data_IF_752680446370
#
_entry.id   IF_752680446370
#
_cell.length_a   1.000
_cell.length_b   1.000
_cell.length_c   1.000
_cell.angle_alpha   90.00
_cell.angle_beta   90.00
_cell.angle_gamma   90.00
#
_symmetry.space_group_name_H-M   'P 1'
#
loop_
_entity.id
_entity.type
_entity.pdbx_description
1 polymer ?
#
# COMPACT_ATOMS: atom_id res chain seq x y z
N UNK A 1 19.95 5.16 -6.59
CA UNK A 1 21.64 4.73 -6.25
C UNK A 1 21.22 2.97 -5.69
N UNK A 2 22.40 2.55 -5.54
CA UNK A 2 22.74 0.89 -4.70
C UNK A 2 23.22 1.25 -3.11
N UNK A 3 22.78 0.46 -2.33
CA UNK A 3 22.80 0.79 -0.74
C UNK A 3 23.79 -1.04 -0.83
N UNK A 4 24.51 -0.60 0.48
CA UNK A 4 25.11 -2.25 1.09
C UNK A 4 24.53 -2.86 1.72
N UNK A 5 24.79 -4.16 1.76
CA UNK A 5 23.81 -4.96 2.18
C UNK A 5 23.38 -4.76 3.67
N UNK A 6 24.28 -4.27 4.70
CA UNK A 6 23.99 -3.40 6.09
C UNK A 6 23.37 -2.39 6.09
N UNK A 7 22.87 -1.59 5.02
CA UNK A 7 21.91 -0.63 5.12
C UNK A 7 20.82 -1.04 4.61
N UNK A 8 20.72 -2.26 3.97
CA UNK A 8 19.19 -2.40 3.40
C UNK A 8 18.65 -2.74 4.39
N UNK A 9 19.90 -4.00 5.35
CA UNK A 9 19.04 -4.69 5.92
C UNK A 9 18.63 -3.70 6.93
N UNK A 10 19.37 -3.04 7.77
CA UNK A 10 18.76 -1.68 8.99
C UNK A 10 16.87 -1.24 8.38
N UNK A 11 17.08 -0.98 6.83
CA UNK A 11 15.66 -0.27 6.34
C UNK A 11 15.05 -1.10 6.69
N UNK A 12 15.11 -2.23 6.46
CA UNK A 12 13.84 -3.66 5.81
C UNK A 12 13.65 -3.82 7.22
N UNK A 13 14.20 -3.69 8.34
CA UNK A 13 13.63 -4.01 10.00
C UNK A 13 13.12 -2.71 10.12
N UNK A 14 13.07 -1.29 10.37
CA UNK A 14 13.03 -0.63 10.47
C UNK A 14 11.35 0.14 9.30
N UNK A 15 11.64 0.00 8.63
CA UNK A 15 10.33 -0.31 7.48
C UNK A 15 8.77 -1.05 8.21
N UNK A 16 9.16 -2.41 8.61
CA UNK A 16 8.78 -3.10 9.39
C UNK A 16 8.00 -2.52 10.57
N UNK A 17 8.88 -2.15 11.13
CA UNK A 17 8.61 -1.11 12.31
C UNK A 17 7.69 -0.24 12.80
N UNK A 18 8.19 0.64 11.15
CA UNK A 18 7.17 2.03 11.35
C UNK A 18 6.00 1.57 10.37
N UNK A 19 6.20 1.01 9.10
CA UNK A 19 5.14 0.92 8.33
C UNK A 19 4.65 -0.29 8.82
N UNK A 20 5.23 -1.12 9.40
CA UNK A 20 4.48 -2.62 9.03
C UNK A 20 2.71 -2.76 9.27
N UNK A 21 2.05 -1.53 9.87
CA UNK A 21 0.83 -1.85 10.52
C UNK A 21 0.15 -0.73 9.25
N UNK A 22 0.67 -0.35 8.15
CA UNK A 22 -0.02 0.01 6.87
C UNK A 22 -0.37 -0.62 6.10
N UNK A 23 0.02 -1.92 6.01
CA UNK A 23 -1.09 -2.70 4.97
C UNK A 23 -1.54 -3.70 5.71
N UNK A 24 -2.19 -4.46 4.42
CA UNK A 24 -3.67 -5.55 5.33
C UNK A 24 -3.67 -6.02 3.90
N UNK A 25 -3.78 -7.95 4.44
CA UNK A 25 -4.02 -8.43 3.36
C UNK A 25 -5.48 -8.29 2.46
N UNK A 26 -5.37 -8.54 1.44
CA UNK A 26 -6.77 -8.65 0.28
C UNK A 26 -7.09 -9.52 -0.59
N UNK A 27 -8.10 -10.03 -0.38
CA UNK A 27 -8.44 -10.86 -1.42
C UNK A 27 -10.12 -10.73 -1.86
N UNK A 28 -9.73 -11.20 -3.88
CA UNK A 28 -11.56 -11.08 -4.10
C UNK A 28 -12.03 -12.28 -4.44
N UNK A 29 -13.14 -12.28 -4.44
CA UNK A 29 -14.01 -13.87 -5.00
C UNK A 29 -15.05 -13.37 -5.70
N UNK A 30 -15.57 -14.72 -6.09
CA UNK A 30 -17.21 -14.16 -7.00
C UNK A 30 -18.15 -14.34 -5.71
N UNK A 31 -17.99 -15.00 -4.89
CA UNK A 31 -19.12 -15.20 -3.74
C UNK A 31 -18.61 -15.95 -2.88
N UNK A 32 -19.46 -15.83 -1.55
CA UNK A 32 -18.94 -16.83 -0.26
C UNK A 32 -19.30 -17.74 -0.90
N UNK A 33 -17.89 -18.98 -0.33
CA UNK A 33 -17.20 -19.64 -0.49
C UNK A 33 -16.83 -20.71 -2.02
N UNK A 34 -16.54 -19.31 -2.71
CA UNK A 34 -15.83 -19.84 -3.52
C UNK A 34 -14.12 -19.31 -4.16
N UNK A 35 -13.78 -20.26 -4.40
CA UNK A 35 -12.14 -19.66 -4.10
C UNK A 35 -11.72 -18.38 -4.17
N UNK A 36 -10.30 -18.39 -3.90
CA UNK A 36 -10.51 -17.40 -3.45
C UNK A 36 -9.54 -16.33 -4.86
N UNK A 37 -9.59 -15.60 -5.58
CA UNK A 37 -8.60 -14.92 -6.63
C UNK A 37 -7.45 -14.60 -6.33
N UNK A 38 -6.29 -13.76 -6.98
CA UNK A 38 -5.45 -13.44 -6.52
C UNK A 38 -5.15 -12.91 -5.34
N UNK A 39 -4.40 -13.61 -4.48
CA UNK A 39 -4.26 -12.64 -3.17
C UNK A 39 -2.86 -11.15 -3.17
N UNK A 40 -3.35 -10.08 -2.79
CA UNK A 40 -2.79 -8.80 -3.05
C UNK A 40 -2.95 -8.52 -1.49
N UNK A 41 -1.96 -7.00 -1.21
CA UNK A 41 -1.72 -6.08 -0.05
C UNK A 41 -2.43 -4.72 -0.76
N UNK A 42 -3.07 -4.64 0.12
CA UNK A 42 -3.57 -3.09 0.31
C UNK A 42 -3.17 -2.49 1.51
N UNK A 43 -3.10 -0.58 1.74
CA UNK A 43 -2.16 -0.09 2.62
C UNK A 43 -2.86 1.14 3.08
N UNK A 44 -2.83 1.78 4.10
CA UNK A 44 -3.61 3.25 4.78
C UNK A 44 -2.63 4.02 3.98
N UNK A 45 -3.18 5.22 3.21
CA UNK A 45 -2.44 6.33 2.97
C UNK A 45 -3.36 7.41 3.76
N UNK A 46 -2.58 8.38 4.17
CA UNK A 46 -3.21 10.11 4.95
C UNK A 46 -2.94 10.83 4.36
N UNK A 47 -3.74 12.12 3.90
CA UNK A 47 -3.54 13.66 3.49
C UNK A 47 -3.74 14.53 4.53
N UNK A 48 -2.92 15.65 5.17
CA UNK A 48 -3.86 16.39 5.95
C UNK A 48 -4.55 17.49 5.07
N UNK A 49 -5.66 17.67 5.27
CA UNK A 49 -6.30 18.39 4.47
C UNK A 49 -6.83 19.83 5.19
N UNK A 50 -6.87 19.55 6.52
CA UNK A 50 -7.10 20.83 7.39
C UNK A 50 -6.74 20.94 8.46
N UNK A 51 -6.94 22.09 9.43
CA UNK A 51 -6.79 21.87 10.99
C UNK A 51 -8.13 22.96 11.50
N UNK A 52 -8.93 21.97 12.42
CA UNK A 52 -9.80 22.81 12.90
C UNK A 52 -9.56 23.27 14.70
N UNK A 53 -10.28 23.96 15.27
CA UNK A 53 -10.23 23.71 16.83
C UNK A 53 -10.50 22.59 17.65
N UNK A 54 -10.82 21.62 16.97
CA UNK A 54 -11.10 20.17 17.43
C UNK A 54 -9.49 19.27 16.69
N UNK A 55 -9.11 20.09 16.15
CA UNK A 55 -7.73 18.70 15.77
C UNK A 55 -7.79 18.93 13.96
N UNK A 56 -6.76 18.10 13.68
CA UNK A 56 -6.35 18.36 12.52
C UNK A 56 -7.59 17.31 11.55
N UNK A 57 -7.52 17.83 10.23
CA UNK A 57 -8.61 17.20 9.17
C UNK A 57 -7.45 16.23 8.31
N UNK A 58 -7.96 14.70 7.83
CA UNK A 58 -7.02 13.80 7.13
C UNK A 58 -8.23 13.40 6.01
N UNK A 59 -7.59 13.37 5.19
CA UNK A 59 -8.17 12.12 4.25
C UNK A 59 -7.44 10.69 4.11
N UNK A 60 -8.23 9.77 4.61
CA UNK A 60 -7.36 8.40 4.78
C UNK A 60 -7.93 7.68 3.71
N UNK A 61 -6.92 6.86 3.03
CA UNK A 61 -7.43 6.08 2.33
C UNK A 61 -6.84 4.93 2.17
N UNK A 62 -7.35 3.65 1.77
CA UNK A 62 -6.94 2.10 1.42
C UNK A 62 -6.66 2.40 -0.06
N UNK A 63 -5.22 2.15 -0.48
CA UNK A 63 -4.65 2.12 -1.29
C UNK A 63 -4.53 0.73 -1.72
N UNK A 64 -4.56 0.30 -2.90
CA UNK A 64 -4.28 -1.27 -4.18
C UNK A 64 -3.91 -0.96 -5.29
N UNK A 65 -3.88 -2.12 -6.32
CA UNK A 65 -3.90 -2.25 -7.55
C UNK A 65 -5.35 -2.29 -7.77
N UNK A 66 -5.63 -1.63 -8.91
CA UNK A 66 -7.11 -1.99 -9.21
C UNK A 66 -7.47 -3.22 -9.75
N UNK A 67 -6.79 -4.18 -10.21
CA UNK A 67 -7.22 -5.25 -11.00
C UNK A 67 -7.36 -6.96 -9.23
N UNK A 68 -6.85 -5.74 -8.24
CA UNK A 68 -7.51 -6.33 -7.26
C UNK A 68 -8.56 -6.72 -6.85
N UNK A 69 -9.73 -5.59 -7.21
CA UNK A 69 -10.94 -5.00 -6.72
C UNK A 69 -12.25 -5.25 -7.56
N UNK A 70 -11.55 -6.34 -8.96
CA UNK A 70 -13.28 -5.78 -9.64
C UNK A 70 -13.85 -7.44 -9.07
N UNK A 71 -14.61 -8.05 -7.86
CA UNK A 71 -14.64 -8.76 -7.83
C UNK A 71 -16.05 -8.81 -6.78
N UNK A 72 -17.35 -9.17 -6.93
CA UNK A 72 -18.17 -9.27 -6.39
C UNK A 72 -18.47 -8.94 -4.82
N UNK A 73 -17.70 -9.83 -4.15
CA UNK A 73 -16.89 -10.24 -2.93
C UNK A 73 -15.50 -9.86 -2.77
N UNK A 74 -14.82 -10.01 -1.04
CA UNK A 74 -13.80 -9.58 -1.16
C UNK A 74 -13.84 -9.37 0.24
N UNK A 75 -12.49 -9.48 0.84
CA UNK A 75 -12.13 -9.74 2.14
C UNK A 75 -11.09 -9.43 2.43
N UNK A 76 -10.97 -8.96 3.28
CA UNK A 76 -9.36 -7.34 4.13
C UNK A 76 -9.20 -8.68 5.28
N UNK A 77 -8.13 -9.20 5.23
CA UNK A 77 -7.65 -9.52 6.60
C UNK A 77 -7.13 -8.85 7.47
N UNK A 78 -7.19 -9.31 9.10
CA UNK A 78 -6.78 -8.30 9.61
C UNK A 78 -5.41 -9.13 10.25
N UNK A 79 -4.46 -8.65 11.01
CA UNK A 79 -3.29 -9.12 11.97
C UNK A 79 -3.57 -8.41 13.18
N UNK A 80 -3.35 -9.21 14.35
CA UNK A 80 -3.83 -8.97 15.91
C UNK A 80 -3.08 -7.77 16.15
N UNK A 81 -1.65 -7.39 15.11
CA UNK A 81 -1.13 -6.08 15.14
C UNK A 81 -1.43 -4.43 15.48
N UNK A 82 -2.55 -4.69 14.53
CA UNK A 82 -3.67 -3.71 13.43
C UNK A 82 -4.71 -3.22 14.47
N UNK A 83 -5.54 -4.33 15.44
CA UNK A 83 -7.14 -3.72 16.12
C UNK A 83 -6.38 -3.79 17.68
N UNK A 84 -6.71 -3.14 18.07
CA UNK A 84 -7.17 -2.85 19.65
C UNK A 84 -8.58 -2.82 20.01
N UNK A 85 -9.35 -4.09 21.03
CA UNK A 85 -8.30 -5.24 21.52
C UNK A 85 -7.48 -6.43 20.08
N UNK A 86 -6.50 -7.49 20.42
CA UNK A 86 -5.99 -7.88 19.15
C UNK A 86 -7.20 -8.93 18.31
N UNK A 87 -8.07 -9.40 19.09
CA UNK A 87 -9.19 -9.99 19.06
C UNK A 87 -10.46 -9.55 17.73
N UNK A 88 -9.93 -8.24 18.28
CA UNK A 88 -10.61 -7.73 16.41
C UNK A 88 -10.40 -8.20 15.18
N UNK A 89 -9.10 -8.86 15.52
CA UNK A 89 -8.32 -9.52 14.18
C UNK A 89 -8.89 -10.79 14.23
N UNK A 90 -9.72 -11.85 15.02
CA UNK A 90 -9.81 -13.00 14.87
C UNK A 90 -10.95 -13.12 13.41
N UNK A 91 -11.35 -12.67 13.09
CA UNK A 91 -12.17 -12.79 11.59
C UNK A 91 -11.41 -11.46 10.23
N UNK A 92 -11.39 -11.79 9.55
CA UNK A 92 -11.61 -10.51 8.15
C UNK A 92 -12.72 -9.97 8.39
N UNK A 93 -13.00 -8.56 7.81
CA UNK A 93 -13.80 -7.83 7.24
C UNK A 93 -14.36 -8.34 5.77
N UNK A 94 -15.22 -8.84 5.52
CA UNK A 94 -16.14 -9.56 4.96
C UNK A 94 -16.77 -7.97 4.30
N UNK A 95 -16.54 -7.89 2.25
CA UNK A 95 -17.32 -6.86 2.30
C UNK A 95 -18.08 -7.48 0.34
N UNK A 96 -19.33 -7.84 1.01
CA UNK A 96 -20.29 -7.94 -0.67
C UNK A 96 -20.59 -6.71 -1.25
N UNK A 97 -20.56 -6.96 -2.54
CA UNK A 97 -20.06 -5.89 -3.18
C UNK A 97 -18.75 -5.23 -3.25
N UNK A 98 -18.20 -5.86 -2.98
CA UNK A 98 -16.57 -5.25 -2.49
C UNK A 98 -16.30 -4.24 -4.16
N UNK A 99 -16.15 -4.14 -5.21
CA UNK A 99 -16.12 -3.40 -6.39
C UNK A 99 -16.64 -2.37 -5.99
N UNK A 100 -17.83 -2.36 -5.81
CA UNK A 100 -18.62 -0.84 -5.33
C UNK A 100 -18.09 -0.47 -4.08
N UNK A 101 -17.08 -0.63 -3.21
CA UNK A 101 -16.37 0.33 -2.04
C UNK A 101 -15.18 0.89 -2.67
N UNK A 102 -14.72 0.60 -3.82
CA UNK A 102 -13.58 1.37 -4.37
C UNK A 102 -13.58 2.27 -5.49
N UNK A 103 -13.41 3.54 -4.75
CA UNK A 103 -12.61 4.58 -6.40
C UNK A 103 -11.91 3.60 -7.42
N UNK A 104 -12.35 3.33 -8.46
CA UNK A 104 -11.35 2.87 -9.39
C UNK A 104 -11.23 3.93 -10.71
N UNK A 105 -9.24 3.98 -10.39
CA UNK A 105 -8.90 4.99 -11.26
C UNK A 105 -7.67 4.41 -11.91
N UNK A 106 -8.65 3.68 -13.58
CA UNK A 106 -7.52 2.18 -14.60
C UNK A 106 -6.78 3.07 -15.28
N UNK A 107 -6.82 4.76 -15.23
CA UNK A 107 -5.80 5.12 -15.94
C UNK A 107 -4.45 5.50 -15.35
N UNK A 108 -4.54 4.76 -13.91
CA UNK A 108 -3.24 4.51 -12.91
C UNK A 108 -3.03 2.89 -12.71
N UNK A 109 -4.21 2.28 -13.11
CA UNK A 109 -4.20 0.88 -12.52
C UNK A 109 -4.06 0.76 -10.83
N UNK A 110 -5.28 2.00 -10.00
CA UNK A 110 -4.90 2.19 -8.70
C UNK A 110 -6.28 1.97 -8.59
N UNK A 111 -6.63 1.10 -7.29
CA UNK A 111 -8.22 1.38 -6.64
C UNK A 111 -8.13 2.12 -5.07
N UNK A 112 -8.71 2.98 -4.71
CA UNK A 112 -8.33 3.55 -3.58
C UNK A 112 -10.20 3.73 -2.57
N UNK A 113 -10.08 3.13 -1.68
CA UNK A 113 -10.98 3.17 -0.81
C UNK A 113 -11.33 4.25 0.41
N UNK A 114 -11.80 4.70 0.83
CA UNK A 114 -12.35 5.75 1.91
C UNK A 114 -12.29 5.04 3.34
N UNK A 115 -11.67 5.43 4.23
CA UNK A 115 -11.60 4.11 5.11
C UNK A 115 -12.61 4.49 6.06
N UNK A 116 -13.30 5.64 6.17
CA UNK A 116 -14.78 6.49 7.26
C UNK A 116 -15.74 4.88 7.28
N UNK A 117 -16.05 4.13 6.65
CA UNK A 117 -16.56 2.98 6.54
C UNK A 117 -16.03 1.68 7.31
N UNK A 118 -14.68 1.71 7.11
CA UNK A 118 -13.68 0.70 8.18
C UNK A 118 -13.61 0.79 9.36
N UNK A 119 -13.61 2.40 9.75
CA UNK A 119 -13.83 2.90 11.33
C UNK A 119 -14.88 2.56 11.41
N UNK A 120 -16.32 3.11 11.28
CA UNK A 120 -17.34 2.30 11.60
C UNK A 120 -17.49 0.99 12.02
N UNK A 121 -17.22 0.26 11.22
CA UNK A 121 -17.06 -1.33 10.98
C UNK A 121 -16.42 -1.78 12.24
N UNK A 122 -14.87 -0.82 12.71
CA UNK A 122 -14.42 -1.29 13.48
C UNK A 122 -15.14 -1.14 15.30
N UNK A 123 -15.71 -0.08 15.03
CA UNK A 123 -16.46 0.72 16.33
C UNK A 123 -17.66 -0.22 16.26
N UNK A 124 -18.52 -0.79 15.59
CA UNK A 124 -20.08 -1.68 15.77
C UNK A 124 -19.44 -2.44 16.48
N UNK A 125 -17.72 -3.16 16.28
CA UNK A 125 -17.68 -4.29 16.28
C UNK A 125 -16.58 -4.41 17.88
N UNK A 126 -16.95 -3.21 18.46
CA UNK A 126 -16.29 -2.64 19.86
C UNK A 126 -14.20 -2.72 19.99
N UNK A 127 -13.85 -3.15 18.55
CA UNK A 127 -12.33 -2.57 18.68
C UNK A 127 -12.20 -1.46 17.80
N UNK A 128 -10.75 -1.35 17.87
CA UNK A 128 -10.01 0.27 17.26
C UNK A 128 -9.08 0.22 16.10
N UNK A 129 -8.64 0.17 15.59
CA UNK A 129 -7.61 0.55 14.43
C UNK A 129 -5.80 0.89 15.39
N UNK A 130 -5.02 0.30 14.98
CA UNK A 130 -3.88 0.62 15.37
C UNK A 130 -3.22 0.59 14.32
N UNK A 131 -3.40 1.63 13.23
CA UNK A 131 -2.59 1.59 12.16
C UNK A 131 -1.29 2.35 11.91
N UNK A 132 -0.52 2.41 11.14
CA UNK A 132 0.90 3.53 10.54
C UNK A 132 1.04 3.62 9.30
N UNK A 133 -0.01 4.80 8.88
CA UNK A 133 -0.18 4.70 7.73
C UNK A 133 0.82 5.85 6.97
N UNK A 134 0.74 5.36 5.79
CA UNK A 134 1.76 6.31 4.88
C UNK A 134 1.30 7.53 4.50
N UNK A 135 2.12 8.73 5.41
CA UNK A 135 1.20 9.74 5.32
C UNK A 135 2.20 10.89 4.03
N UNK A 136 1.50 12.39 4.12
CA UNK A 136 2.16 12.88 3.04
C UNK A 136 3.61 13.37 3.24
N UNK A 137 4.11 12.77 4.60
CA UNK A 137 5.40 13.19 4.58
C UNK A 137 6.60 11.65 4.38
N UNK A 138 5.98 11.05 4.06
CA UNK A 138 6.13 9.86 3.45
C UNK A 138 6.48 9.26 1.76
N UNK A 139 4.93 10.00 1.59
CA UNK A 139 4.84 9.63 0.21
C UNK A 139 5.98 10.45 -0.42
N UNK A 140 6.57 10.21 -1.92
CA UNK A 140 6.92 10.71 -2.69
C UNK A 140 6.59 11.81 -2.97
N UNK A 141 7.24 13.15 -2.72
CA UNK A 141 6.91 14.00 -3.95
C UNK A 141 7.31 14.12 -5.88
N UNK A 142 7.05 14.64 -6.50
CA UNK A 142 7.27 14.52 -7.98
C UNK A 142 8.24 14.14 -8.19
N UNK A 143 9.22 15.53 -7.61
CA UNK A 143 10.83 15.74 -7.51
C UNK A 143 11.10 14.22 -7.48
N UNK A 144 11.39 13.29 -6.37
CA UNK A 144 11.85 12.36 -6.07
C UNK A 144 11.50 11.40 -6.96
N UNK A 145 10.02 11.11 -7.26
CA UNK A 145 9.73 10.39 -8.34
C UNK A 145 10.22 10.61 -9.93
N UNK A 146 10.63 11.97 -9.91
CA UNK A 146 11.53 12.17 -11.19
C UNK A 146 12.93 12.28 -11.17
N UNK A 147 13.82 11.95 -9.85
CA UNK A 147 14.76 11.08 -9.89
C UNK A 147 15.12 10.07 -10.33
N UNK A 148 14.14 9.02 -10.40
CA UNK A 148 14.17 8.20 -10.91
C UNK A 148 14.63 7.72 -12.22
N UNK A 149 15.54 7.59 -12.56
CA UNK A 149 16.48 7.54 -14.19
C UNK A 149 15.89 6.15 -13.97
N UNK A 150 17.01 5.55 -15.41
CA UNK A 150 17.12 3.97 -16.02
C UNK A 150 18.13 3.58 -15.28
N UNK A 151 18.95 4.10 -14.54
CA UNK A 151 20.19 3.43 -13.90
C UNK A 151 19.25 2.49 -12.43
N UNK A 152 19.28 1.32 -12.44
CA UNK A 152 18.60 0.57 -10.79
C UNK A 152 19.29 1.02 -9.96
N UNK A 153 18.38 1.53 -9.26
CA UNK A 153 17.90 2.08 -7.30
C UNK A 153 17.25 0.92 -6.61
N UNK A 154 18.16 0.63 -5.25
CA UNK A 154 17.63 0.05 -4.02
C UNK A 154 16.06 0.57 -4.16
N UNK A 155 14.78 -0.17 -3.99
CA UNK A 155 13.85 -0.19 -3.21
C UNK A 155 13.00 -1.25 -2.62
N UNK A 156 12.36 -0.62 -1.87
CA UNK A 156 11.91 -1.69 -0.40
C UNK A 156 10.49 -1.48 -1.05
N UNK A 157 10.15 -3.25 -1.13
CA UNK A 157 8.49 -3.43 -0.99
C UNK A 157 8.09 -4.06 0.01
N UNK A 158 7.06 -3.39 0.79
CA UNK A 158 6.53 -3.93 1.91
C UNK A 158 5.39 -4.39 2.07
N UNK A 159 4.88 -5.79 2.24
CA UNK A 159 4.25 -6.55 1.57
C UNK A 159 3.39 -7.57 2.63
N UNK A 160 2.58 -8.36 2.09
CA UNK A 160 1.97 -9.34 2.96
C UNK A 160 2.43 -10.31 2.02
N UNK A 161 3.00 -11.35 2.15
CA UNK A 161 3.48 -12.60 1.22
C UNK A 161 1.85 -13.83 1.51
N UNK A 162 2.29 -14.75 0.67
CA UNK A 162 1.53 -15.86 0.75
C UNK A 162 2.48 -17.41 1.49
N UNK A 163 2.15 -17.07 2.77
CA UNK A 163 2.91 -18.87 3.10
C UNK A 163 2.01 -19.86 3.34
N UNK A 164 2.66 -20.76 3.78
CA UNK A 164 1.90 -22.26 3.91
C UNK A 164 0.63 -22.23 4.90
N UNK A 165 -0.45 -22.74 4.56
CA UNK A 165 -2.12 -22.95 5.05
C UNK A 165 -2.37 -21.19 4.96
N UNK A 166 -2.72 -20.79 3.80
CA UNK A 166 -2.86 -19.69 3.91
C UNK A 166 -2.10 -18.44 4.56
N UNK A 167 -1.48 -18.72 5.41
CA UNK A 167 -0.51 -16.99 6.12
C UNK A 167 -0.68 -16.63 5.27
N UNK A 168 -0.48 -14.78 6.07
CA UNK A 168 0.01 -13.66 5.02
C UNK A 168 0.91 -12.80 5.76
N UNK A 169 1.88 -13.57 6.11
CA UNK A 169 3.29 -12.78 6.56
C UNK A 169 3.83 -11.74 6.31
N UNK A 170 3.94 -10.67 7.29
CA UNK A 170 4.56 -9.41 6.82
C UNK A 170 6.00 -9.26 6.51
N UNK A 171 6.28 -9.05 5.09
CA UNK A 171 7.99 -9.21 4.67
C UNK A 171 8.14 -8.02 4.25
N UNK A 172 9.51 -7.52 3.99
CA UNK A 172 9.53 -6.34 4.02
C UNK A 172 11.03 -6.74 2.88
N UNK A 173 10.94 -6.85 1.54
CA UNK A 173 12.15 -7.04 0.12
C UNK A 173 12.88 -6.51 -0.26
N UNK A 174 14.19 -6.34 -0.54
CA UNK A 174 14.84 -5.21 -1.12
C UNK A 174 15.17 -5.93 -2.42
N UNK A 175 14.27 -5.19 -3.80
CA UNK A 175 14.47 -5.08 -4.87
C UNK A 175 14.95 -3.75 -5.88
N UNK A 176 14.60 -3.84 -7.25
CA UNK A 176 15.31 -2.89 -7.86
C UNK A 176 14.27 -2.09 -8.41
N UNK A 177 14.22 -0.56 -8.50
CA UNK A 177 13.44 -0.08 -9.30
C UNK A 177 14.41 0.64 -10.23
N UNK A 178 13.99 1.03 -11.19
CA UNK A 178 14.42 1.95 -12.44
C UNK A 178 13.23 2.20 -13.31
N UNK A 179 12.91 3.51 -14.25
CA UNK A 179 13.00 3.96 -14.92
C UNK A 179 12.52 3.15 -16.36
N UNK A 180 11.41 2.69 -16.96
CA UNK A 180 11.59 2.13 -18.14
C UNK A 180 10.56 2.42 -19.39
N UNK A 181 10.46 2.56 -20.26
CA UNK A 181 9.21 3.18 -21.69
C UNK A 181 9.01 4.30 -20.87
N UNK A 182 9.55 5.17 -19.94
CA UNK A 182 8.98 6.49 -19.36
C UNK A 182 8.03 6.36 -17.54
N UNK A 183 8.07 4.70 -17.48
CA UNK A 183 7.35 4.14 -16.44
C UNK A 183 8.33 3.98 -15.30
N UNK A 184 7.96 4.10 -14.19
CA UNK A 184 8.53 3.52 -12.60
C UNK A 184 8.05 2.06 -12.44
N UNK A 185 9.45 0.78 -12.59
CA UNK A 185 9.01 -0.22 -12.28
C UNK A 185 9.39 -0.48 -11.50
N UNK A 186 9.62 -1.98 -10.21
CA UNK A 186 10.21 -3.11 -10.05
C UNK A 186 10.42 -3.77 -11.17
N UNK A 187 11.84 -3.74 -11.51
CA UNK A 187 12.87 -4.81 -12.38
C UNK A 187 12.48 -6.63 -12.18
N UNK A 188 11.92 -6.82 -11.38
CA UNK A 188 12.10 -8.14 -11.03
C UNK A 188 10.36 -8.91 -11.02
N UNK A 189 10.28 -10.15 -10.66
CA UNK A 189 9.82 -10.68 -10.69
C UNK A 189 9.42 -10.94 -8.78
N UNK A 190 7.89 -10.59 -8.68
CA UNK A 190 7.74 -10.78 -7.14
C UNK A 190 6.77 -11.90 -6.65
N UNK A 191 7.06 -11.83 -5.60
CA UNK A 191 6.00 -13.15 -5.34
C UNK A 191 4.37 -12.98 -4.94
N UNK A 192 3.57 -14.12 -5.01
CA UNK A 192 2.55 -14.03 -4.81
C UNK A 192 2.32 -13.20 -3.32
N UNK A 193 0.88 -11.98 -3.44
CA UNK A 193 0.53 -10.91 -2.42
C UNK A 193 1.13 -9.73 -2.39
N UNK A 194 2.32 -9.38 -3.26
CA UNK A 194 2.54 -8.23 -3.61
C UNK A 194 2.33 -7.29 -4.08
N UNK A 195 1.18 -7.75 -5.02
CA UNK A 195 0.40 -6.61 -5.89
C UNK A 195 -0.36 -6.06 -5.11
N UNK A 196 -0.23 -4.23 -5.51
CA UNK A 196 -1.12 -3.54 -4.36
C UNK A 196 -0.39 -3.00 -3.05
N UNK A 197 1.19 -3.76 -3.17
CA UNK A 197 1.96 -3.66 -2.06
C UNK A 197 2.34 -1.57 -1.85
N UNK A 198 2.68 -1.44 -1.28
CA UNK A 198 3.45 -0.14 -0.91
C UNK A 198 4.95 -0.31 -1.63
N UNK A 199 5.62 0.82 -2.51
CA UNK A 199 7.36 0.58 -2.24
C UNK A 199 7.89 1.72 -2.02
N UNK A 200 9.24 1.44 -1.49
CA UNK A 200 10.06 2.61 -0.99
C UNK A 200 11.40 3.18 -1.78
N UNK A 201 11.31 4.03 -1.93
CA UNK A 201 13.23 4.40 -2.67
C UNK A 201 13.88 5.11 -1.08
N UNK A 202 14.92 5.22 -1.17
CA UNK A 202 15.80 5.97 -0.48
C UNK A 202 16.06 7.04 -0.99
N UNK A 203 16.06 8.31 -0.44
CA UNK A 203 16.75 9.37 -0.51
C UNK A 203 17.70 9.68 0.19
N UNK A 204 18.79 10.52 0.20
CA UNK A 204 19.45 11.31 1.15
C UNK A 204 18.51 12.47 1.89
N UNK A 205 18.48 12.20 2.84
CA UNK A 205 17.67 12.88 4.14
C UNK A 205 18.47 14.47 4.66
N UNK A 206 17.71 15.30 5.05
CA UNK A 206 18.16 16.87 5.33
C UNK A 206 19.32 16.83 6.12
N UNK A 207 19.40 15.83 7.13
CA UNK A 207 20.86 15.46 7.76
C UNK A 207 21.47 14.54 7.28
N UNK A 208 21.67 14.19 5.88
CA UNK A 208 22.80 13.27 4.89
C UNK A 208 22.15 12.30 5.04
N UNK A 209 21.34 11.12 6.06
CA UNK A 209 21.00 10.38 6.81
C UNK A 209 20.19 9.78 5.40
N UNK A 210 19.75 8.19 5.59
CA UNK A 210 18.73 7.81 4.41
C UNK A 210 17.40 8.47 4.96
N UNK A 211 16.51 9.05 3.75
CA UNK A 211 15.58 9.01 4.59
C UNK A 211 14.15 7.98 3.16
N UNK A 212 13.23 7.63 4.00
CA UNK A 212 12.37 6.54 3.05
C UNK A 212 11.17 7.29 2.32
N UNK A 213 10.74 6.95 1.14
CA UNK A 213 9.80 7.46 0.21
C UNK A 213 9.35 6.56 -0.45
N UNK A 214 7.45 7.05 -0.09
CA UNK A 214 6.86 5.61 -0.84
C UNK A 214 6.98 6.19 -2.18
N UNK A 215 7.33 5.41 -3.02
CA UNK A 215 7.06 5.83 -4.39
C UNK A 215 5.63 6.22 -5.27
N UNK A 216 4.88 4.76 -4.54
CA UNK A 216 3.34 4.12 -4.56
C UNK A 216 3.52 3.08 -4.84
N UNK A 217 2.09 2.59 -5.73
CA UNK A 217 1.75 1.01 -5.77
C UNK A 217 2.19 0.09 -6.83
N UNK A 218 2.66 -1.37 -6.07
CA UNK A 218 3.33 -2.42 -7.26
C UNK A 218 1.98 -2.35 -7.41
N UNK A 219 1.67 -3.04 -9.48
CA UNK A 219 1.05 -2.83 -10.41
C UNK A 219 0.97 -4.27 -10.80
N UNK A 220 0.00 -5.72 -11.10
CA UNK A 220 0.31 -6.13 -12.13
C UNK A 220 1.86 -6.56 -12.83
N UNK A 221 2.21 -7.72 -13.25
CA UNK A 221 3.56 -7.90 -13.90
C UNK A 221 2.95 -7.41 -15.73
N UNK A 222 3.98 -6.56 -15.76
CA UNK A 222 3.97 -6.07 -17.54
C UNK A 222 5.34 -6.75 -17.72
N UNK A 223 5.13 -6.62 -19.55
CA UNK A 223 7.07 -6.71 -19.88
C UNK A 223 8.03 -5.53 -19.36
N UNK A 224 8.70 -6.46 -18.71
CA UNK A 224 9.84 -5.75 -17.76
C UNK A 224 9.72 -5.36 -16.36
N UNK A 225 9.32 -5.97 -16.15
CA UNK A 225 8.85 -6.07 -14.25
C UNK A 225 7.18 -5.76 -13.88
N UNK A 226 7.28 -5.34 -12.74
CA UNK A 226 5.69 -4.35 -12.41
C UNK A 226 6.10 -2.82 -12.39
N UNK A 227 4.67 -2.09 -13.23
CA UNK A 227 5.16 -1.22 -12.86
C UNK A 227 4.33 -0.07 -11.43
N UNK A 228 4.80 0.84 -11.66
CA UNK A 228 4.26 1.35 -9.89
C UNK A 228 3.36 2.98 -10.51
N UNK A 229 2.07 2.80 -9.92
CA UNK A 229 1.33 3.63 -10.09
C UNK A 229 1.99 4.81 -8.97
N UNK A 230 2.72 5.89 -9.38
CA UNK A 230 3.12 6.74 -8.57
C UNK A 230 2.90 7.70 -7.75
N UNK A 231 3.13 7.76 -6.08
CA UNK A 231 2.46 8.94 -5.74
C UNK A 231 1.93 10.33 -6.05
N UNK A 232 2.76 10.71 -7.06
CA UNK A 232 2.60 12.71 -7.65
C UNK A 232 1.13 12.15 -7.90
N UNK A 233 1.12 10.94 -9.18
CA UNK A 233 -0.09 10.66 -9.98
C UNK A 233 -0.90 10.59 -8.87
N UNK A 234 -0.61 9.74 -8.11
CA UNK A 234 -1.75 9.01 -7.40
C UNK A 234 -2.79 10.45 -6.39
N UNK A 235 -2.04 11.31 -6.30
CA UNK A 235 -2.08 12.52 -4.92
C UNK A 235 -2.86 13.22 -6.31
N UNK A 236 -2.56 13.59 -7.72
CA UNK A 236 -2.90 14.23 -8.39
C UNK A 236 -4.60 14.06 -8.51
N UNK A 237 -4.68 12.72 -8.91
CA UNK A 237 -5.85 12.02 -9.13
C UNK A 237 -6.81 11.81 -7.64
N UNK A 238 -6.53 11.55 -6.50
CA UNK A 238 -7.32 11.93 -5.11
C UNK A 238 -7.31 13.09 -5.31
N UNK A 239 -7.18 14.31 -5.48
CA UNK A 239 -7.18 15.64 -5.21
C UNK A 239 -8.22 16.07 -6.59
N UNK A 240 -8.60 15.20 -7.52
CA UNK A 240 -9.54 15.84 -8.58
C UNK A 240 -10.82 15.22 -8.23
N UNK A 241 -10.54 14.14 -7.52
CA UNK A 241 -11.77 13.23 -6.75
C UNK A 241 -12.48 14.15 -5.88
N UNK A 242 -12.10 14.50 -5.09
CA UNK A 242 -12.16 15.10 -4.04
C UNK A 242 -12.92 16.25 -3.97
N UNK A 243 -12.42 17.03 -5.36
CA UNK A 243 -12.64 18.56 -6.32
C UNK A 243 -14.14 18.66 -6.77
N UNK A 244 -14.77 17.26 -6.44
CA UNK A 244 -16.05 17.12 -7.34
C UNK A 244 -17.16 16.71 -6.70
#
# INVERSE_FOLDING_TARGET
MLLDQETENEIVFELCQLLGRAILPLTGSDGPGTPPGVPGTAFFYSELVGATDDGEIAHEWLLTADALTDRAYGEIGLRPSVTDPAEGADEPIDLPGFAGHWLHLPELGLAAMPTGGLHGYADDRGWRWRTQQVTEAVAAPADSVARIGAAPASAFVLALGVGDGGARPLEAVVERVARDGGEVRVTTELPAGYVGAPVFAVEAGPDGGPALRCLGVVLPPQAGGHPIATFDRIRAALAAVVAD
#
